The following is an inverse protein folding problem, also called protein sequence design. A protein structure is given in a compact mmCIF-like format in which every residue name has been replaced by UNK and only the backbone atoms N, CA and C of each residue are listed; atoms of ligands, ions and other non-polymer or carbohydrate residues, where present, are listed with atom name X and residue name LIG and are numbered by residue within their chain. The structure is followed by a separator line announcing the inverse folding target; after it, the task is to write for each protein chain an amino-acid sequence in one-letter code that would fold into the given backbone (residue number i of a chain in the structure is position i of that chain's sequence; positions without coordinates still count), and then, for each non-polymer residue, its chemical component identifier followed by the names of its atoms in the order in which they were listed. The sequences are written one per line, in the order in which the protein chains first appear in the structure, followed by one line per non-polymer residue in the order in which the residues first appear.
data_IF_227728597782
#
_entry.id   IF_227728597782
#
_cell.length_a   1.000
_cell.length_b   1.000
_cell.length_c   1.000
_cell.angle_alpha   90.00
_cell.angle_beta   90.00
_cell.angle_gamma   90.00
#
_symmetry.space_group_name_H-M   'P 1'
#
loop_
_entity.id
_entity.type
_entity.pdbx_description
1 polymer ?
#
# COMPACT_ATOMS: atom_id res chain seq x y z
N UNK A 1 18.14 -6.81 -0.40
CA UNK A 1 18.89 -7.96 -1.17
C UNK A 1 17.70 -9.08 -1.73
N UNK A 2 17.52 -9.10 -2.98
CA UNK A 2 16.37 -10.03 -3.34
C UNK A 2 16.25 -11.41 -3.97
N UNK A 3 15.72 -12.36 -3.54
CA UNK A 3 15.65 -14.03 -4.43
C UNK A 3 15.92 -13.47 -5.68
N UNK A 4 16.86 -14.03 -6.23
CA UNK A 4 17.25 -13.71 -8.33
C UNK A 4 16.39 -15.00 -8.57
N UNK A 5 15.99 -16.30 -7.67
CA UNK A 5 14.71 -16.62 -8.50
C UNK A 5 13.65 -15.90 -8.90
N UNK A 6 13.24 -15.57 -8.13
CA UNK A 6 11.97 -14.61 -7.77
C UNK A 6 12.11 -13.58 -9.22
N UNK A 7 13.33 -13.08 -9.05
CA UNK A 7 13.49 -11.96 -10.13
C UNK A 7 13.51 -12.88 -11.77
N UNK A 8 14.15 -13.45 -11.86
CA UNK A 8 14.07 -14.29 -13.09
C UNK A 8 12.25 -14.85 -13.23
N UNK A 9 11.93 -15.81 -11.98
CA UNK A 9 10.68 -16.01 -12.71
C UNK A 9 9.36 -14.70 -13.25
N UNK A 10 9.78 -13.45 -12.27
CA UNK A 10 9.22 -12.26 -13.04
C UNK A 10 9.41 -12.14 -14.75
N UNK A 11 10.94 -12.22 -14.94
CA UNK A 11 11.22 -11.79 -16.48
C UNK A 11 10.90 -13.18 -17.05
N UNK A 12 10.78 -14.03 -16.85
CA UNK A 12 10.07 -15.37 -17.53
C UNK A 12 8.30 -14.99 -17.94
N UNK A 13 7.46 -15.19 -16.63
CA UNK A 13 6.18 -14.76 -16.81
C UNK A 13 6.30 -13.75 -17.91
N UNK A 14 6.75 -12.38 -18.02
CA UNK A 14 6.67 -11.43 -18.76
C UNK A 14 6.92 -11.93 -20.19
N UNK A 15 8.12 -12.57 -20.84
CA UNK A 15 8.83 -12.90 -21.81
C UNK A 15 7.53 -13.90 -22.72
N UNK A 16 7.27 -15.13 -21.29
CA UNK A 16 5.94 -15.36 -21.54
C UNK A 16 4.93 -14.79 -22.02
N UNK A 17 4.48 -14.03 -22.08
CA UNK A 17 3.28 -13.09 -21.96
C UNK A 17 3.57 -12.39 -23.27
N UNK A 18 4.83 -12.31 -24.13
CA UNK A 18 4.49 -11.87 -25.58
C UNK A 18 5.61 -10.29 -25.11
N UNK A 19 5.66 -9.94 -23.83
CA UNK A 19 5.90 -8.58 -23.35
C UNK A 19 7.53 -8.16 -23.38
N UNK A 20 8.18 -6.91 -23.50
CA UNK A 20 9.81 -7.04 -23.05
C UNK A 20 9.34 -6.30 -21.29
N UNK A 21 10.63 -6.32 -20.45
CA UNK A 21 10.85 -6.45 -19.05
C UNK A 21 11.26 -4.68 -19.15
N UNK A 22 11.78 -3.60 -19.31
CA UNK A 22 11.48 -2.89 -18.94
C UNK A 22 13.25 -2.34 -18.02
N UNK A 23 12.28 -3.23 -16.71
CA UNK A 23 12.76 -2.74 -15.17
C UNK A 23 12.14 -3.42 -14.47
N UNK A 24 12.69 -3.38 -13.06
CA UNK A 24 12.50 -3.88 -12.11
C UNK A 24 12.37 -2.86 -10.98
N UNK A 25 11.30 -2.66 -9.99
CA UNK A 25 11.10 -1.83 -8.54
C UNK A 25 10.99 -2.63 -7.80
N UNK A 26 11.31 -2.05 -6.81
CA UNK A 26 10.70 -2.68 -4.96
C UNK A 26 9.71 -2.03 -5.28
N UNK A 27 9.00 -2.63 -4.40
CA UNK A 27 6.87 -2.44 -4.19
C UNK A 27 6.67 -1.40 -3.64
N UNK A 28 7.61 -0.73 -2.76
CA UNK A 28 7.27 0.29 -1.37
C UNK A 28 8.23 1.31 -2.16
N UNK A 29 8.64 1.68 -3.18
CA UNK A 29 9.61 2.42 -3.92
C UNK A 29 8.67 3.27 -4.96
N UNK A 30 7.33 2.09 -5.64
CA UNK A 30 6.60 2.35 -6.13
C UNK A 30 5.26 3.07 -5.70
N UNK A 31 5.06 2.45 -4.82
CA UNK A 31 3.90 2.94 -3.84
C UNK A 31 4.08 4.47 -3.20
N UNK A 32 5.30 4.41 -2.81
CA UNK A 32 6.03 5.69 -2.43
C UNK A 32 5.80 6.87 -3.40
N UNK A 33 6.33 6.36 -4.94
CA UNK A 33 6.37 7.37 -5.85
C UNK A 33 5.01 7.81 -6.33
N UNK A 34 4.05 7.08 -5.84
CA UNK A 34 2.41 7.97 -6.35
C UNK A 34 1.86 8.69 -4.98
N UNK A 35 2.02 8.05 -4.07
CA UNK A 35 1.42 8.67 -2.66
C UNK A 35 2.09 9.69 -1.76
N UNK A 36 3.31 9.94 -2.44
CA UNK A 36 4.30 10.67 -0.88
C UNK A 36 4.75 11.83 -1.57
N UNK A 37 4.47 12.66 -1.37
CA UNK A 37 5.43 13.97 -1.85
C UNK A 37 6.93 14.27 -0.95
N UNK A 38 7.53 15.15 -2.14
CA UNK A 38 9.14 15.55 -1.95
C UNK A 38 9.02 15.64 -0.45
N UNK A 39 8.57 16.74 0.34
CA UNK A 39 8.38 17.35 1.76
C UNK A 39 8.37 16.21 2.25
N UNK A 40 7.33 15.59 2.70
CA UNK A 40 7.20 14.04 2.84
C UNK A 40 8.22 13.39 3.74
N UNK A 41 9.45 13.21 2.30
CA UNK A 41 10.42 12.35 2.03
C UNK A 41 11.37 12.81 2.65
N UNK A 42 11.32 13.80 2.82
CA UNK A 42 12.55 15.51 3.60
C UNK A 42 11.83 14.82 4.51
N UNK A 43 11.27 15.53 5.23
CA UNK A 43 10.52 15.59 6.54
C UNK A 43 10.44 14.34 7.86
N UNK A 44 10.36 13.17 6.84
CA UNK A 44 10.54 11.82 7.32
C UNK A 44 9.12 11.28 7.32
N UNK A 45 8.55 10.12 7.06
CA UNK A 45 7.60 9.51 6.33
C UNK A 45 7.71 8.05 6.77
N UNK A 46 7.01 7.42 7.14
CA UNK A 46 6.46 5.91 7.86
C UNK A 46 5.53 5.71 6.30
N UNK A 47 5.92 5.39 4.93
CA UNK A 47 4.68 4.77 4.63
C UNK A 47 4.49 3.15 4.51
N UNK A 48 3.08 2.84 5.21
CA UNK A 48 2.98 1.47 5.43
C UNK A 48 1.49 1.35 4.17
N UNK A 49 2.01 -0.21 3.64
CA UNK A 49 1.29 -0.70 2.61
C UNK A 49 0.68 -1.47 2.84
N UNK A 50 -0.67 -1.87 3.26
CA UNK A 50 -1.60 -2.67 3.47
C UNK A 50 -2.32 -3.51 2.85
N UNK A 51 -1.13 -4.77 2.05
CA UNK A 51 -1.87 -5.57 0.88
C UNK A 51 -2.83 -6.66 1.46
N UNK A 52 -3.38 -7.87 0.48
CA UNK A 52 -3.75 -8.63 0.49
C UNK A 52 -3.16 -9.78 1.84
N UNK A 53 -1.68 -9.96 1.45
CA UNK A 53 -0.83 -11.32 1.98
C UNK A 53 -0.04 -10.43 3.06
N UNK A 54 0.55 -9.42 2.82
CA UNK A 54 1.62 -8.27 3.27
C UNK A 54 0.92 -7.47 3.93
N UNK A 55 1.80 -6.60 4.43
CA UNK A 55 1.97 -5.31 5.00
C UNK A 55 2.92 -5.08 5.15
N UNK A 56 3.70 -4.03 3.79
CA UNK A 56 4.87 -3.67 3.92
C UNK A 56 5.36 -1.72 4.66
N UNK A 57 6.39 -2.06 5.12
CA UNK A 57 6.78 -0.44 5.74
C UNK A 57 8.14 -0.67 5.29
N UNK A 58 7.72 0.94 4.51
CA UNK A 58 9.46 1.85 3.84
C UNK A 58 8.94 3.12 4.56
N UNK A 59 10.45 3.53 5.37
CA UNK A 59 10.60 4.78 6.30
C UNK A 59 11.36 5.98 5.33
N UNK A 60 11.02 6.57 4.96
CA UNK A 60 11.68 7.82 3.79
C UNK A 60 12.64 9.06 5.47
N UNK A 61 13.61 9.73 4.94
CA UNK A 61 13.93 10.81 5.88
C UNK A 61 15.17 11.12 4.92
N UNK A 62 14.98 12.55 4.47
CA UNK A 62 16.64 12.90 4.34
C UNK A 62 16.15 12.66 2.70
N UNK A 63 14.50 12.97 2.31
CA UNK A 63 14.74 12.23 0.53
C UNK A 63 14.90 10.76 0.15
N UNK A 64 15.25 9.79 1.12
CA UNK A 64 15.90 8.85 0.75
C UNK A 64 15.44 7.62 1.99
N UNK A 65 15.12 6.40 1.17
CA UNK A 65 14.50 5.34 1.65
C UNK A 65 15.84 4.47 2.74
N UNK A 66 15.90 4.90 4.26
CA UNK A 66 16.21 4.21 5.05
C UNK A 66 15.93 3.17 5.93
N UNK A 67 14.74 2.52 6.11
CA UNK A 67 14.17 1.41 6.80
C UNK A 67 13.33 0.77 5.33
N UNK A 68 13.45 -0.59 5.53
CA UNK A 68 11.96 -1.44 5.36
C UNK A 68 11.82 -2.54 5.91
N UNK A 69 10.79 -2.99 5.81
CA UNK A 69 10.30 -4.33 6.58
C UNK A 69 9.03 -4.73 5.99
N UNK A 70 8.73 -5.95 6.08
CA UNK A 70 7.26 -6.70 5.25
C UNK A 70 7.05 -7.42 6.53
N UNK A 71 5.92 -6.92 6.91
CA UNK A 71 4.68 -8.05 7.86
C UNK A 71 4.23 -9.12 7.17
N UNK A 72 4.42 -10.37 7.67
CA UNK A 72 3.53 -11.48 7.09
C UNK A 72 2.00 -11.45 6.78
N UNK A 73 1.27 -10.74 7.23
CA UNK A 73 0.36 -10.23 7.52
C UNK A 73 -0.40 -9.28 6.88
N UNK A 74 -1.75 -9.50 6.16
CA UNK A 74 -2.31 -7.97 5.48
C UNK A 74 -4.10 -8.92 5.57
N UNK A 75 -4.96 -7.96 4.71
CA UNK A 75 -6.30 -8.08 4.69
C UNK A 75 -7.09 -9.32 4.60
N UNK A 76 -5.76 -11.00 4.28
CA UNK A 76 -6.34 -11.90 3.85
C UNK A 76 -6.53 -12.52 5.40
N UNK A 77 -5.94 -12.31 6.45
CA UNK A 77 -5.89 -13.10 7.59
C UNK A 77 -7.29 -12.21 8.28
N UNK A 78 -7.42 -10.78 8.21
CA UNK A 78 -8.91 -10.70 8.58
C UNK A 78 -10.03 -11.04 8.42
N UNK A 79 -9.78 -11.38 6.87
CA UNK A 79 -11.18 -12.16 5.94
C UNK A 79 -11.37 -13.45 6.70
N UNK A 80 -10.18 -14.54 7.07
CA UNK A 80 -10.24 -15.30 7.76
C UNK A 80 -10.43 -15.77 8.93
N UNK A 81 -10.20 -14.43 9.84
CA UNK A 81 -11.10 -14.71 11.51
C UNK A 81 -12.32 -14.57 11.13
N UNK A 82 -12.93 -13.32 10.15
CA UNK A 82 -13.88 -13.39 10.06
C UNK A 82 -14.77 -14.30 9.61
N UNK A 83 -14.09 -15.05 8.75
CA UNK A 83 -14.84 -16.99 8.19
C UNK A 83 -15.32 -17.54 9.32
N UNK A 84 -13.75 -17.99 10.52
CA UNK A 84 -14.21 -18.23 11.71
C UNK A 84 -15.30 -18.03 12.62
N UNK A 85 -14.63 -16.70 12.72
CA UNK A 85 -15.71 -15.68 13.67
C UNK A 85 -17.09 -15.63 13.68
N UNK A 86 -17.48 -15.81 12.77
CA UNK A 86 -18.62 -15.72 11.69
C UNK A 86 -19.81 -17.34 11.61
N UNK A 87 -18.59 -17.66 11.43
CA UNK A 87 -18.63 -19.34 10.59
C UNK A 87 -19.33 -19.44 9.19
N UNK A 88 -19.12 -18.79 8.34
CA UNK A 88 -19.41 -18.42 7.22
C UNK A 88 -18.47 -18.68 5.72
N UNK A 89 -18.66 -18.56 4.58
CA UNK A 89 -17.49 -18.92 3.35
C UNK A 89 -16.53 -17.84 3.45
N UNK A 90 -15.06 -17.79 2.98
CA UNK A 90 -14.50 -16.74 2.34
C UNK A 90 -15.17 -16.31 1.66
N UNK A 91 -16.00 -15.80 0.63
CA UNK A 91 -15.90 -14.76 -0.40
C UNK A 91 -17.26 -13.97 0.71
N UNK A 92 -17.78 -14.81 1.35
CA UNK A 92 -18.93 -13.71 2.27
C UNK A 92 -18.73 -12.77 3.30
N UNK A 93 -17.15 -13.47 4.05
CA UNK A 93 -16.25 -12.77 4.87
C UNK A 93 -15.39 -11.63 4.72
N UNK A 94 -14.96 -11.70 3.19
CA UNK A 94 -14.29 -11.03 2.65
C UNK A 94 -15.37 -9.68 1.66
N UNK A 95 -16.91 -10.09 1.26
CA UNK A 95 -17.68 -8.63 1.50
C UNK A 95 -18.30 -8.45 2.39
N UNK A 96 -18.30 -9.28 3.42
CA UNK A 96 -18.31 -7.91 4.92
C UNK A 96 -17.38 -7.11 5.38
N UNK A 97 -15.74 -7.64 5.46
CA UNK A 97 -15.09 -6.54 5.58
C UNK A 97 -14.89 -5.20 4.33
N UNK A 98 -14.71 -6.14 3.29
CA UNK A 98 -15.10 -4.79 2.22
C UNK A 98 -16.26 -3.49 2.59
N UNK A 99 -17.64 -4.12 2.31
CA UNK A 99 -18.74 -3.46 2.62
C UNK A 99 -19.06 -3.04 4.33
N UNK A 100 -18.72 -3.49 5.22
CA UNK A 100 -19.30 -3.08 6.52
C UNK A 100 -17.84 -3.27 7.70
N UNK A 101 -16.72 -3.57 7.56
CA UNK A 101 -15.48 -3.25 8.02
C UNK A 101 -15.36 -2.21 8.83
N UNK A 102 -14.78 -2.35 9.92
CA UNK A 102 -14.51 -1.04 10.93
C UNK A 102 -13.14 -1.58 11.73
N UNK A 103 -12.39 -0.97 11.96
CA UNK A 103 -11.35 -1.05 13.06
C UNK A 103 -11.29 -0.79 14.22
N UNK A 104 -12.64 0.01 14.51
CA UNK A 104 -12.95 0.26 15.68
C UNK A 104 -14.39 0.14 15.81
N UNK A 105 -14.83 -0.55 17.18
CA UNK A 105 -16.13 -1.12 17.68
C UNK A 105 -16.98 -0.29 18.06
N UNK A 106 -16.09 1.02 18.88
CA UNK A 106 -16.81 1.42 19.84
C UNK A 106 -17.64 2.78 17.91
N UNK A 107 -17.20 2.87 17.04
CA UNK A 107 -18.20 3.41 16.44
C UNK A 107 -19.54 2.87 15.69
N UNK A 108 -19.86 1.68 16.05
CA UNK A 108 -20.77 1.06 15.69
C UNK A 108 -21.87 0.69 16.39
N UNK A 109 -23.41 1.03 16.11
CA UNK A 109 -24.27 0.99 16.94
C UNK A 109 -24.33 -0.61 17.19
N UNK A 110 -25.19 -0.90 18.48
CA UNK A 110 -25.53 -2.32 18.95
C UNK A 110 -26.71 -2.98 18.14
N UNK A 111 -27.46 -2.06 17.29
CA UNK A 111 -28.50 -2.58 16.78
C UNK A 111 -28.40 -2.71 14.95
N UNK A 112 -27.14 -2.17 14.97
CA UNK A 112 -26.74 -2.91 13.51
C UNK A 112 -26.45 -4.08 13.15
N UNK A 113 -27.56 -4.77 12.21
CA UNK A 113 -27.04 -6.22 12.16
C UNK A 113 -27.61 -6.13 10.23
N UNK A 114 -26.54 -7.47 10.07
CA UNK A 114 -26.36 -8.02 8.34
C UNK A 114 -26.89 -9.40 8.41
N UNK A 115 -28.15 -9.52 7.79
CA UNK A 115 -27.79 -10.46 7.21
C UNK A 115 -27.66 -10.97 5.90
N UNK A 116 -26.92 -12.34 6.50
CA UNK A 116 -26.21 -13.05 5.25
C UNK A 116 -27.05 -14.08 4.59
N UNK A 117 -27.36 -14.39 2.90
CA UNK A 117 -27.83 -15.50 3.20
C UNK A 117 -27.47 -17.15 3.58
N UNK A 118 -27.78 -17.65 3.54
CA UNK A 118 -27.60 -19.32 4.31
C UNK A 118 -27.33 -20.01 2.77
N UNK A 119 -26.23 -20.88 2.89
CA UNK A 119 -25.94 -22.34 2.55
C UNK A 119 -26.76 -23.16 1.94
N UNK A 120 -27.21 -22.94 0.27
CA UNK A 120 -28.35 -24.12 -0.06
C UNK A 120 -29.68 -24.54 0.90
N UNK A 121 -30.07 -23.05 1.02
CA UNK A 121 -31.54 -23.42 1.33
C UNK A 121 -31.65 -22.87 3.08
N UNK A 122 -30.78 -23.07 3.52
CA UNK A 122 -30.63 -22.93 5.44
C UNK A 122 -30.85 -21.58 5.71
N UNK A 123 -31.35 -21.08 6.92
CA UNK A 123 -31.44 -20.16 7.12
C UNK A 123 -30.73 -19.02 6.69
N UNK A 124 -30.85 -17.44 6.87
CA UNK A 124 -30.22 -16.47 6.61
C UNK A 124 -29.70 -16.73 8.39
N UNK A 125 -27.74 -16.16 8.44
CA UNK A 125 -27.16 -15.72 9.51
C UNK A 125 -27.29 -14.45 9.26
N UNK A 126 -27.59 -13.73 11.01
CA UNK A 126 -27.58 -12.19 11.30
C UNK A 126 -26.14 -11.89 11.94
N UNK A 127 -25.42 -11.23 11.86
CA UNK A 127 -24.44 -10.69 12.17
C UNK A 127 -24.23 -9.54 13.16
N UNK A 128 -24.13 -9.48 14.11
CA UNK A 128 -24.11 -7.55 14.35
C UNK A 128 -23.04 -7.05 14.09
N UNK A 129 -23.18 -5.42 13.21
CA UNK A 129 -21.48 -4.96 13.09
C UNK A 129 -20.36 -4.74 14.09
N UNK A 130 -21.46 -4.41 15.41
CA UNK A 130 -20.36 -4.21 16.45
C UNK A 130 -19.30 -5.40 16.62
N UNK A 131 -20.34 -7.06 16.10
CA UNK A 131 -19.08 -8.17 17.07
C UNK A 131 -18.39 -8.38 15.65
N UNK A 132 -18.67 -7.84 14.18
CA UNK A 132 -17.95 -7.91 12.93
C UNK A 132 -16.79 -7.23 12.96
N UNK A 133 -17.10 -5.70 13.54
CA UNK A 133 -16.05 -4.71 13.70
C UNK A 133 -14.87 -5.21 15.34
N UNK A 134 -15.47 -6.36 16.21
CA UNK A 134 -14.54 -6.76 17.05
C UNK A 134 -13.59 -7.55 16.67
N UNK A 135 -14.31 -8.61 15.89
CA UNK A 135 -12.58 -8.82 14.61
C UNK A 135 -12.15 -9.05 14.58
N UNK A 136 -12.32 -7.82 13.68
CA UNK A 136 -11.59 -6.42 12.42
C UNK A 136 -10.68 -6.14 13.78
N UNK A 137 -10.97 -5.07 14.42
CA UNK A 137 -9.84 -4.86 14.96
C UNK A 137 -8.92 -5.84 15.67
N UNK A 138 -9.58 -6.77 16.56
CA UNK A 138 -8.30 -7.88 17.09
C UNK A 138 -6.96 -8.10 16.01
N UNK A 139 -7.15 -8.15 14.81
CA UNK A 139 -6.42 -8.57 13.66
C UNK A 139 -5.90 -7.11 13.66
N UNK A 140 -6.65 -6.58 13.55
CA UNK A 140 -5.73 -4.59 12.80
C UNK A 140 -4.80 -4.69 13.79
N UNK A 141 -5.02 -4.47 15.21
CA UNK A 141 -3.85 -4.44 16.15
C UNK A 141 -3.35 -5.14 15.70
N UNK A 142 -2.93 -6.20 16.23
CA UNK A 142 -1.60 -7.22 15.75
C UNK A 142 -0.89 -6.17 14.66
N UNK A 143 -1.76 -6.48 13.62
CA UNK A 143 -0.98 -5.71 12.48
C UNK A 143 -0.11 -4.65 12.53
N UNK A 144 -1.33 -3.42 13.44
CA UNK A 144 -0.26 -2.27 13.88
C UNK A 144 0.57 -1.97 14.08
N UNK A 145 0.83 -3.26 15.79
CA UNK A 145 1.70 -3.09 16.73
C UNK A 145 2.83 -3.83 15.72
N UNK A 146 2.48 -4.85 15.25
CA UNK A 146 4.10 -5.66 14.58
C UNK A 146 4.88 -4.15 13.66
N UNK A 147 4.08 -3.72 12.70
CA UNK A 147 4.32 -2.25 11.77
C UNK A 147 5.40 -1.55 13.17
N UNK A 148 4.58 -0.89 14.00
CA UNK A 148 5.05 0.03 14.97
C UNK A 148 5.87 -0.24 15.72
N UNK A 149 6.08 -1.76 15.66
CA UNK A 149 7.34 -2.32 16.30
C UNK A 149 8.73 -2.27 15.28
N UNK A 150 8.62 -2.34 14.19
CA UNK A 150 9.22 -1.88 12.94
C UNK A 150 10.18 -0.60 13.25
N UNK A 151 8.70 0.21 13.50
CA UNK A 151 9.37 1.93 12.93
C UNK A 151 10.17 2.20 14.38
N UNK A 152 9.73 1.54 15.78
CA UNK A 152 10.88 1.89 16.67
C UNK A 152 12.08 0.87 16.48
N UNK A 153 12.17 -0.01 15.93
CA UNK A 153 13.32 -0.31 15.29
C UNK A 153 14.14 0.40 14.93
N UNK A 154 13.47 1.02 13.91
CA UNK A 154 14.38 2.50 13.25
C UNK A 154 14.78 3.16 14.28
N UNK A 155 13.93 3.22 15.30
CA UNK A 155 14.76 4.27 16.18
C UNK A 155 14.15 5.75 15.91
N UNK A 156 12.94 5.85 15.56
CA UNK A 156 12.17 7.16 15.22
C UNK A 156 12.04 7.96 16.56
N UNK A 157 12.28 7.62 17.52
CA UNK A 157 12.06 8.43 18.78
C UNK A 157 13.56 9.14 19.61
N UNK A 158 14.24 8.55 18.75
CA UNK A 158 16.27 9.69 18.42
C UNK A 158 16.07 11.07 17.58
N UNK A 159 15.61 12.12 17.67
CA UNK A 159 15.59 13.43 17.07
C UNK A 159 16.10 13.56 15.76
N UNK A 160 17.50 12.62 15.64
CA UNK A 160 18.32 12.64 14.36
C UNK A 160 16.78 11.63 13.20
N UNK A 161 16.24 10.95 13.68
CA UNK A 161 15.31 9.69 12.96
C UNK A 161 13.80 10.43 13.19
N UNK A 162 13.76 11.40 13.74
CA UNK A 162 11.65 11.32 14.08
C UNK A 162 11.12 11.75 12.60
N UNK A 163 10.01 10.88 12.62
CA UNK A 163 9.34 10.99 11.71
C UNK A 163 8.22 12.34 11.57
N UNK A 164 8.50 13.33 10.93
CA UNK A 164 7.67 14.62 11.25
C UNK A 164 6.79 14.44 10.80
N UNK A 165 6.79 13.89 9.16
CA UNK A 165 5.60 13.67 8.34
C UNK A 165 4.65 12.51 9.28
N UNK A 166 5.08 11.63 10.04
CA UNK A 166 3.69 11.11 10.56
C UNK A 166 4.15 9.44 9.75
N UNK A 167 2.67 8.84 9.54
CA UNK A 167 2.56 7.46 8.74
C UNK A 167 1.74 8.13 7.61
N UNK A 168 2.24 7.49 6.41
CA UNK A 168 1.31 7.47 5.26
C UNK A 168 0.53 6.00 5.52
N UNK A 169 -0.45 5.87 4.80
CA UNK A 169 -0.98 4.24 4.96
C UNK A 169 -1.65 4.15 3.58
N UNK A 170 -1.49 3.12 2.72
CA UNK A 170 -2.02 2.59 1.62
C UNK A 170 -1.97 1.52 0.85
N UNK A 171 -2.40 0.73 -0.17
CA UNK A 171 -3.35 -0.71 -0.24
C UNK A 171 -4.26 -0.95 -0.05
N UNK A 172 -5.19 -1.54 -0.02
CA UNK A 172 -6.41 -2.18 -0.01
C UNK A 172 -6.94 -1.90 1.21
N UNK A 173 -5.79 -2.55 2.27
CA UNK A 173 -6.11 -2.68 3.57
C UNK A 173 -6.34 -1.04 4.26
N UNK A 174 -5.94 -0.20 3.58
CA UNK A 174 -6.01 0.86 4.32
C UNK A 174 -7.12 2.12 3.91
N UNK A 175 -8.27 1.26 3.50
CA UNK A 175 -9.69 1.22 3.27
C UNK A 175 -10.86 1.27 4.15
N UNK A 176 -9.98 0.03 5.26
CA UNK A 176 -11.03 0.08 6.29
C UNK A 176 -11.03 0.96 6.77
N UNK A 177 -12.86 0.88 7.39
CA UNK A 177 -13.35 2.44 7.93
C UNK A 177 -12.39 2.14 9.29
N UNK A 178 -12.00 3.24 9.64
CA UNK A 178 -11.22 3.79 10.83
C UNK A 178 -10.35 3.25 11.35
N UNK A 179 -9.16 2.76 10.28
CA UNK A 179 -7.65 2.33 10.30
C UNK A 179 -7.50 3.49 10.89
N UNK A 180 -7.31 4.51 10.05
CA UNK A 180 -6.76 5.86 10.22
C UNK A 180 -6.36 5.94 11.93
N UNK A 181 -8.10 6.32 12.57
CA UNK A 181 -7.75 6.61 13.85
C UNK A 181 -7.30 5.63 14.96
N UNK A 182 -7.20 4.00 14.25
CA UNK A 182 -6.63 2.91 15.05
C UNK A 182 -4.80 3.28 14.85
N UNK A 183 -4.53 3.63 14.35
CA UNK A 183 -3.22 3.31 13.81
C UNK A 183 -2.70 4.98 14.50
N UNK A 184 -3.08 6.13 14.28
CA UNK A 184 -3.22 7.16 15.52
C UNK A 184 -2.83 6.70 16.80
N UNK A 185 -3.83 6.09 17.61
CA UNK A 185 -4.43 5.73 18.80
C UNK A 185 -3.23 4.58 19.27
N UNK A 186 -2.78 3.67 18.18
CA UNK A 186 -1.46 2.68 18.58
C UNK A 186 -0.24 3.63 18.66
N UNK A 187 -0.23 4.46 17.57
CA UNK A 187 1.31 4.72 17.28
C UNK A 187 1.38 5.80 17.92
N UNK A 188 0.90 7.17 18.47
CA UNK A 188 1.08 8.57 18.37
C UNK A 188 1.43 9.00 17.88
N UNK A 189 1.13 8.64 16.44
CA UNK A 189 1.91 9.27 15.61
C UNK A 189 0.74 10.12 14.36
N UNK A 190 0.95 10.96 14.02
CA UNK A 190 0.07 11.67 12.64
C UNK A 190 -0.07 10.66 11.65
N UNK A 191 -1.62 10.26 10.84
CA UNK A 191 -1.50 9.51 10.30
C UNK A 191 -2.85 9.97 9.08
N UNK A 192 -1.94 9.84 7.47
CA UNK A 192 -3.45 10.12 6.60
C UNK A 192 -3.31 9.24 5.70
N UNK A 193 -4.47 8.56 4.57
CA UNK A 193 -4.43 7.83 3.93
C UNK A 193 -3.49 8.52 2.24
N UNK A 194 -2.88 7.53 2.04
CA UNK A 194 -2.20 8.19 0.65
C UNK A 194 -2.88 7.76 -0.10
N UNK A 195 -3.28 8.61 -1.61
CA UNK A 195 -4.30 8.05 -2.57
C UNK A 195 -3.36 8.32 -3.97
N UNK A 196 -3.14 7.69 -4.77
CA UNK A 196 -2.30 7.57 -6.24
C UNK A 196 -2.57 8.80 -7.42
N UNK A 197 -3.31 10.19 -6.92
CA UNK A 197 -4.10 10.58 -7.25
C UNK A 197 -3.27 12.09 -7.38
N UNK A 198 -2.27 12.37 -6.98
CA UNK A 198 -1.94 13.95 -8.01
C UNK A 198 -0.91 13.61 -8.79
N UNK A 199 -0.53 12.97 -9.53
CA UNK A 199 0.40 12.43 -10.84
C UNK A 199 -0.67 12.11 -11.77
N UNK A 200 -1.71 12.37 -11.92
CA UNK A 200 -2.83 11.87 -12.52
C UNK A 200 -4.19 12.87 -12.92
N UNK A 201 -4.34 12.17 -14.56
CA UNK A 201 -5.42 13.40 -14.93
C UNK A 201 -6.64 13.87 -14.04
N UNK A 202 -7.37 15.00 -14.28
CA UNK A 202 -8.58 15.33 -14.03
C UNK A 202 -9.08 14.58 -14.11
N UNK A 203 -9.43 13.44 -15.11
CA UNK A 203 -10.56 12.86 -16.19
C UNK A 203 -10.14 11.78 -16.11
N UNK A 204 -9.38 10.69 -15.28
CA UNK A 204 -8.67 9.94 -14.73
C UNK A 204 -10.47 8.97 -13.74
N UNK A 205 -10.29 7.68 -14.35
CA UNK A 205 -11.27 6.84 -13.76
C UNK A 205 -10.83 6.87 -11.62
N UNK A 206 -11.94 7.12 -11.33
CA UNK A 206 -12.06 7.32 -10.18
C UNK A 206 -11.69 5.73 -9.34
N UNK A 207 -12.08 4.39 -10.25
CA UNK A 207 -11.29 3.52 -9.40
C UNK A 207 -10.03 3.51 -9.21
N UNK A 208 -9.36 3.48 -10.41
CA UNK A 208 -7.59 4.19 -10.23
C UNK A 208 -6.92 4.80 -9.46
N UNK A 209 -7.83 5.97 -8.90
CA UNK A 209 -7.55 7.15 -7.67
C UNK A 209 -7.35 6.55 -6.47
N UNK A 210 -7.73 5.52 -5.85
CA UNK A 210 -8.18 4.84 -4.63
C UNK A 210 -6.79 4.08 -4.18
N UNK A 211 -6.13 4.44 -3.35
CA UNK A 211 -4.76 3.65 -2.15
C UNK A 211 -4.69 2.50 -2.59
N UNK A 212 -5.53 1.26 -3.27
CA UNK A 212 -5.58 -0.29 -4.24
C UNK A 212 -4.06 -0.16 -5.11
N UNK A 213 -4.66 0.83 -5.72
CA UNK A 213 -3.86 0.65 -7.30
C UNK A 213 -2.38 2.04 -6.93
N UNK A 214 -2.51 1.85 -5.79
CA UNK A 214 -0.82 3.10 -5.45
C UNK A 214 0.52 2.73 -6.43
N UNK A 215 0.68 1.16 -6.15
CA UNK A 215 1.77 0.37 -6.62
C UNK A 215 1.64 0.56 -8.22
N UNK A 216 0.42 0.16 -8.57
CA UNK A 216 0.78 -0.01 -9.92
C UNK A 216 0.14 1.59 -10.78
N UNK A 217 0.38 2.37 -10.09
CA UNK A 217 -0.03 3.94 -10.43
C UNK A 217 2.20 4.50 -10.16
N UNK A 218 2.43 3.74 -9.27
CA UNK A 218 3.62 4.51 -9.44
C UNK A 218 4.76 3.78 -9.91
N UNK A 219 4.57 2.44 -10.75
CA UNK A 219 5.45 1.75 -10.94
C UNK A 219 5.33 2.50 -12.68
N UNK A 220 3.65 2.48 -13.26
CA UNK A 220 3.86 3.81 -14.82
C UNK A 220 4.44 4.95 -14.31
N UNK A 221 4.55 5.49 -13.62
CA UNK A 221 4.98 6.76 -13.02
C UNK A 221 7.05 6.35 -13.08
N UNK A 222 7.13 5.48 -12.21
CA UNK A 222 8.58 5.15 -12.36
C UNK A 222 9.19 4.66 -14.13
N UNK A 223 8.42 4.11 -14.96
CA UNK A 223 8.57 3.56 -16.56
C UNK A 223 8.73 4.94 -17.43
N UNK A 224 7.68 5.89 -16.85
CA UNK A 224 7.34 7.34 -17.67
C UNK A 224 8.46 8.18 -17.33
N UNK A 225 9.70 8.36 -15.91
CA UNK A 225 11.03 8.51 -15.88
C UNK A 225 11.83 8.27 -16.32
N UNK A 226 11.93 6.92 -16.54
CA UNK A 226 12.83 6.32 -17.15
C UNK A 226 12.75 6.30 -18.43
N UNK A 227 11.44 6.27 -19.49
CA UNK A 227 11.71 6.71 -20.55
C UNK A 227 12.30 8.25 -20.96
N UNK A 228 11.77 9.33 -19.98
CA UNK A 228 12.54 10.21 -20.56
C UNK A 228 13.79 10.87 -20.13
N UNK A 229 14.26 9.79 -19.45
CA UNK A 229 15.87 10.03 -19.39
C UNK A 229 16.20 9.43 -20.28
N UNK A 230 15.99 8.32 -20.92
CA UNK A 230 16.29 7.40 -21.67
C UNK A 230 16.15 8.45 -23.56
N UNK A 231 15.23 9.46 -23.76
CA UNK A 231 15.42 10.42 -24.61
C UNK A 231 16.01 11.68 -24.09
N UNK A 232 16.31 11.79 -23.10
CA UNK A 232 16.65 12.83 -22.86
C UNK A 232 18.35 12.87 -23.48
N UNK A 233 19.30 11.50 -22.84
CA UNK A 233 20.22 10.84 -22.82
C UNK A 233 20.70 10.56 -24.37
N UNK A 234 19.21 10.52 -25.11
CA UNK A 234 19.83 10.32 -26.67
C UNK A 234 19.59 11.74 -27.30
N UNK A 235 19.32 12.96 -26.90
CA UNK A 235 19.05 13.99 -27.61
C UNK A 235 20.42 14.48 -27.83
N UNK A 236 21.14 14.43 -26.42
CA UNK A 236 22.39 14.91 -25.67
C UNK A 236 23.64 14.17 -26.95
N UNK A 237 23.78 13.05 -26.93
CA UNK A 237 24.04 12.25 -27.74
C UNK A 237 23.84 13.04 -29.35
N UNK A 238 23.37 12.97 -29.85
CA UNK A 238 23.20 13.50 -31.39
C UNK A 238 23.59 15.03 -31.63
N UNK A 239 23.27 16.28 -30.13
CA UNK A 239 23.90 17.29 -29.98
C UNK A 239 25.27 17.21 -29.86
N UNK A 240 25.90 16.42 -29.43
CA UNK A 240 27.27 16.69 -29.36
C UNK A 240 28.02 15.80 -30.83
N UNK A 241 27.41 14.96 -31.08
CA UNK A 241 28.18 14.21 -32.73
C UNK A 241 27.76 15.40 -33.79
N UNK A 242 26.82 16.36 -33.50
CA UNK A 242 27.02 17.60 -34.39
C UNK A 242 27.70 18.56 -34.25
N UNK A 243 28.06 18.71 -32.83
CA UNK A 243 29.08 19.80 -32.70
C UNK A 243 30.82 19.54 -32.87
N UNK A 244 31.20 18.20 -32.96
CA UNK A 244 32.08 17.78 -33.44
C UNK A 244 32.05 17.94 -35.10
N UNK A 245 31.42 17.94 -35.85
CA UNK A 245 31.35 17.75 -37.26
C UNK A 245 31.37 18.95 -37.93
N UNK A 246 30.71 20.11 -37.28
CA UNK A 246 30.95 21.75 -37.83
C UNK A 246 32.41 22.24 -37.21
N UNK A 247 33.39 21.73 -35.85
CA UNK A 247 34.60 22.32 -35.82
C UNK A 247 35.62 21.48 -37.27
N UNK A 248 35.62 20.51 -37.83
CA UNK A 248 36.06 20.01 -38.66
C UNK A 248 36.01 20.05 -40.39
N UNK A 249 35.42 21.83 -40.44
CA UNK A 249 35.51 22.17 -41.96
C UNK A 249 36.09 23.42 -41.95
#
# INVERSE_FOLDING_TARGET
VGQVSSIRNIGRCIKSAGLDLEGITLEPLASANAVLSFEEKEAGVALIDIGGGTTDLAVFKDGIIRHTAVIPFGGNVITDDIKEGCSIIEKQAELLKIKFGSAWPGENKENEIVSIPGLRGRDPKEITLKNLSKIIHARTVEIVEQVYLEIKNYGHEEQKKKLIAGIVLTGGGSQLKHIKQLVEYITGMDTRVGYPNEHLAGDTDKEVTIPLFATAVGLVLDGLKRFEKDINEKVEVKEADNTDGEENR
#
